data_IF_385744891653
#
_entry.id   IF_385744891653
#
_cell.length_a   1.000
_cell.length_b   1.000
_cell.length_c   1.000
_cell.angle_alpha   90.00
_cell.angle_beta   90.00
_cell.angle_gamma   90.00
#
_symmetry.space_group_name_H-M   'P 1'
#
loop_
_entity.id
_entity.type
_entity.pdbx_description
1 polymer ?
#
# COMPACT_ATOMS: atom_id res chain seq x y z
N UNK A 1 41.02 5.83 58.91
CA UNK A 1 40.78 7.05 58.21
C UNK A 1 40.00 6.50 57.26
N UNK A 2 38.20 6.75 57.17
CA UNK A 2 37.24 6.71 56.85
C UNK A 2 37.05 7.53 55.71
N UNK A 3 36.93 7.11 54.24
CA UNK A 3 37.24 7.98 53.41
C UNK A 3 35.45 7.92 52.57
N UNK A 4 35.34 9.16 53.56
CA UNK A 4 34.21 9.96 52.63
C UNK A 4 33.39 9.80 51.46
N UNK A 5 33.02 9.22 50.72
CA UNK A 5 32.53 8.93 48.95
C UNK A 5 31.66 9.73 48.68
N UNK A 6 31.93 10.98 48.31
CA UNK A 6 30.74 12.21 47.89
C UNK A 6 29.94 11.79 46.84
N UNK A 7 28.56 11.45 47.61
CA UNK A 7 28.04 11.48 46.32
C UNK A 7 27.34 12.83 45.91
N UNK A 8 28.17 13.18 44.11
CA UNK A 8 27.01 14.01 43.13
C UNK A 8 25.87 14.32 43.01
N UNK A 9 25.27 15.45 43.00
CA UNK A 9 24.01 15.37 43.21
C UNK A 9 23.76 15.28 41.44
N UNK A 10 22.81 14.05 41.53
CA UNK A 10 21.99 14.05 40.60
C UNK A 10 21.29 14.76 39.75
N UNK A 11 22.02 15.57 38.78
CA UNK A 11 20.85 16.70 37.73
C UNK A 11 20.39 15.85 36.84
N UNK A 12 18.74 16.71 37.07
CA UNK A 12 17.57 15.71 36.03
C UNK A 12 17.81 16.69 34.74
N UNK A 13 18.42 15.88 33.45
CA UNK A 13 18.66 16.48 32.39
C UNK A 13 17.28 16.61 32.01
N UNK A 14 16.83 17.70 31.87
CA UNK A 14 15.58 18.21 31.22
C UNK A 14 14.69 17.18 30.50
N UNK A 15 13.53 16.56 30.86
CA UNK A 15 12.38 16.42 29.97
C UNK A 15 11.94 17.56 29.14
N UNK A 16 12.50 17.87 28.49
CA UNK A 16 11.73 18.78 27.42
C UNK A 16 10.59 18.31 26.66
N UNK A 17 9.60 18.45 27.05
CA UNK A 17 8.50 17.80 26.99
C UNK A 17 7.92 17.75 25.70
N UNK A 18 8.18 17.16 24.79
CA UNK A 18 7.87 16.67 23.28
C UNK A 18 6.43 17.20 23.03
N UNK A 19 5.48 17.67 24.38
CA UNK A 19 4.49 18.19 24.35
C UNK A 19 3.85 19.14 23.25
N UNK A 20 4.83 19.84 22.91
CA UNK A 20 4.50 21.43 21.99
C UNK A 20 5.25 20.73 20.32
N UNK A 21 5.47 19.81 20.19
CA UNK A 21 5.39 18.96 18.87
C UNK A 21 3.95 18.86 17.79
N UNK A 22 3.99 17.65 18.73
CA UNK A 22 2.45 17.01 18.22
C UNK A 22 1.41 17.86 17.91
N UNK A 23 1.08 18.71 18.60
CA UNK A 23 0.24 20.03 18.66
C UNK A 23 0.54 20.63 17.36
N UNK A 24 2.08 21.19 16.75
CA UNK A 24 2.52 21.80 15.65
C UNK A 24 1.53 21.10 14.84
N UNK A 25 2.11 19.52 14.34
CA UNK A 25 2.12 18.89 13.79
C UNK A 25 0.35 18.30 12.95
N UNK A 26 -0.60 18.51 13.80
CA UNK A 26 -2.02 18.15 13.87
C UNK A 26 -2.72 19.75 13.51
N UNK A 27 -2.17 20.52 14.05
CA UNK A 27 -3.20 21.93 13.78
C UNK A 27 -2.66 22.42 11.93
N UNK A 28 -1.24 21.87 11.70
CA UNK A 28 -1.06 22.39 10.21
C UNK A 28 -1.88 21.03 9.39
N UNK A 29 -2.46 20.07 9.87
CA UNK A 29 -3.18 19.16 8.45
C UNK A 29 -4.61 18.96 8.49
N UNK A 30 -5.05 20.43 9.67
CA UNK A 30 -6.55 19.95 9.55
C UNK A 30 -7.32 21.47 9.06
N UNK A 31 -6.19 22.63 9.05
CA UNK A 31 -6.78 23.87 8.52
C UNK A 31 -6.63 23.95 7.42
N UNK A 32 -6.24 23.37 6.18
CA UNK A 32 -5.94 23.56 4.74
C UNK A 32 -6.74 22.41 3.80
N UNK A 33 -7.27 21.36 4.55
CA UNK A 33 -7.64 20.47 3.48
C UNK A 33 -8.96 20.38 3.62
N UNK A 34 -10.07 21.13 4.38
CA UNK A 34 -11.31 21.63 3.50
C UNK A 34 -12.07 21.87 3.07
N UNK A 35 -11.17 22.57 2.50
CA UNK A 35 -12.16 23.74 1.85
C UNK A 35 -12.01 24.05 0.26
N UNK A 36 -11.63 22.78 -0.27
CA UNK A 36 -11.45 22.92 -2.10
C UNK A 36 -12.12 21.36 -2.60
N UNK A 37 -13.57 21.09 -2.47
CA UNK A 37 -14.33 19.98 -3.32
C UNK A 37 -15.01 20.62 -3.16
N UNK A 38 -15.21 21.90 -4.01
CA UNK A 38 -16.48 22.48 -4.94
C UNK A 38 -16.28 22.76 -6.36
N UNK A 39 -16.68 21.59 -7.62
CA UNK A 39 -16.79 21.61 -8.83
C UNK A 39 -17.87 22.32 -9.37
N UNK A 40 -17.36 23.51 -9.43
CA UNK A 40 -17.90 24.30 -10.74
C UNK A 40 -17.48 24.10 -12.28
N UNK A 41 -18.37 23.76 -12.46
CA UNK A 41 -18.72 23.04 -13.96
C UNK A 41 -18.68 24.36 -14.81
N UNK A 42 -17.88 24.74 -15.50
CA UNK A 42 -17.48 26.09 -16.19
C UNK A 42 -17.27 24.83 -17.88
N UNK A 43 -18.73 24.63 -18.85
CA UNK A 43 -18.18 24.28 -19.74
C UNK A 43 -17.85 25.09 -20.95
N UNK A 44 -16.75 25.16 -21.81
CA UNK A 44 -15.86 25.98 -22.74
C UNK A 44 -15.30 25.39 -23.38
N UNK A 45 -15.78 24.54 -24.99
CA UNK A 45 -15.16 24.06 -25.71
C UNK A 45 -14.07 25.04 -26.54
N UNK A 46 -13.21 24.42 -27.22
CA UNK A 46 -12.04 25.41 -27.86
C UNK A 46 -12.31 24.68 -29.28
N UNK A 47 -12.19 26.07 -30.27
CA UNK A 47 -12.41 25.74 -31.45
C UNK A 47 -11.22 24.66 -32.00
N UNK A 48 -11.34 24.62 -33.31
CA UNK A 48 -10.07 23.35 -33.77
C UNK A 48 -9.71 24.42 -35.14
N UNK A 49 -8.60 25.05 -35.01
CA UNK A 49 -7.67 26.06 -35.55
C UNK A 49 -6.63 24.70 -36.23
N UNK A 50 -6.66 24.24 -37.10
CA UNK A 50 -5.72 23.51 -37.91
C UNK A 50 -4.12 24.14 -38.04
N UNK A 51 -3.30 23.28 -38.16
CA UNK A 51 -1.66 23.91 -38.11
C UNK A 51 -1.62 22.47 -39.47
N UNK A 52 -1.03 23.40 -40.56
CA UNK A 52 -0.47 22.62 -41.57
C UNK A 52 1.20 22.67 -41.65
N UNK A 53 1.81 21.58 -41.75
CA UNK A 53 3.78 21.79 -41.89
C UNK A 53 3.97 20.85 -42.42
N UNK A 54 4.75 21.74 -43.65
CA UNK A 54 5.37 20.99 -44.92
C UNK A 54 6.83 20.06 -44.33
N UNK A 55 6.60 18.91 -45.11
CA UNK A 55 7.90 17.94 -45.22
C UNK A 55 9.02 18.51 -44.87
N UNK A 56 10.50 17.26 -44.60
CA UNK A 56 11.56 17.54 -44.89
C UNK A 56 11.48 16.41 -45.00
N UNK A 57 12.00 15.26 -45.58
CA UNK A 57 13.08 14.15 -45.88
C UNK A 57 14.37 14.12 -45.54
N UNK A 58 14.90 13.63 -44.93
CA UNK A 58 16.70 12.84 -44.72
C UNK A 58 16.22 11.25 -44.42
N UNK A 59 17.33 10.85 -45.08
CA UNK A 59 17.51 9.63 -45.61
C UNK A 59 18.96 9.28 -44.47
N UNK A 60 18.99 8.48 -43.57
CA UNK A 60 20.58 8.05 -43.40
C UNK A 60 20.50 6.78 -42.61
N UNK A 61 21.17 5.87 -43.00
CA UNK A 61 21.21 4.56 -42.40
C UNK A 61 21.49 3.79 -41.24
N UNK A 62 20.90 3.10 -40.79
CA UNK A 62 21.47 1.75 -39.92
C UNK A 62 22.20 1.98 -38.30
N UNK A 63 21.68 1.82 -37.43
CA UNK A 63 22.16 0.80 -36.41
C UNK A 63 21.29 0.31 -35.82
N UNK A 64 21.43 -0.87 -35.49
CA UNK A 64 20.19 -1.72 -34.60
C UNK A 64 20.22 -1.16 -32.97
N UNK A 65 19.40 -1.26 -32.24
CA UNK A 65 18.62 -0.70 -31.09
C UNK A 65 17.57 -0.10 -30.77
N UNK A 66 17.12 -1.41 -30.70
CA UNK A 66 15.20 -1.14 -30.32
C UNK A 66 15.24 -1.02 -28.72
N UNK A 67 15.33 0.48 -28.59
CA UNK A 67 14.66 1.36 -27.70
C UNK A 67 13.19 1.65 -27.75
N UNK A 68 12.59 1.19 -27.43
CA UNK A 68 10.87 1.70 -27.21
C UNK A 68 10.86 2.45 -26.30
N UNK A 69 11.62 3.87 -27.07
CA UNK A 69 11.03 5.48 -26.04
C UNK A 69 9.77 5.62 -26.76
N UNK A 70 8.80 5.20 -26.35
CA UNK A 70 7.53 5.60 -26.96
C UNK A 70 7.24 6.91 -25.43
N UNK A 71 6.81 7.92 -25.82
CA UNK A 71 6.67 9.10 -25.26
C UNK A 71 4.79 8.91 -24.71
N UNK A 72 4.87 8.05 -23.92
CA UNK A 72 3.14 8.39 -23.93
C UNK A 72 2.76 9.33 -23.10
N UNK A 73 2.42 9.90 -23.72
CA UNK A 73 1.54 11.61 -23.65
C UNK A 73 0.59 10.47 -22.76
N UNK A 74 0.10 10.55 -21.53
CA UNK A 74 -0.79 10.21 -20.70
C UNK A 74 -2.23 10.52 -21.12
N UNK A 75 -2.26 10.13 -22.44
CA UNK A 75 -3.93 9.86 -22.93
C UNK A 75 -4.54 9.54 -21.69
N UNK A 76 -5.43 9.95 -21.19
CA UNK A 76 -6.15 9.73 -20.24
C UNK A 76 -6.99 8.84 -21.66
N UNK A 77 -6.83 7.90 -21.78
CA UNK A 77 -7.43 6.83 -22.25
C UNK A 77 -9.08 6.91 -21.24
N UNK A 78 -10.00 7.37 -22.08
CA UNK A 78 -11.41 6.94 -21.31
C UNK A 78 -11.86 6.06 -20.93
N UNK A 79 -11.10 5.80 -19.68
CA UNK A 79 -11.63 4.15 -19.28
C UNK A 79 -13.38 4.95 -18.95
N UNK A 80 -14.03 4.45 -19.89
CA UNK A 80 -15.32 4.62 -20.42
C UNK A 80 -16.10 4.46 -19.06
N UNK A 81 -16.33 5.48 -18.23
CA UNK A 81 -17.27 5.38 -17.07
C UNK A 81 -18.43 4.15 -17.44
N UNK A 82 -18.49 4.41 -18.25
CA UNK A 82 -19.66 3.42 -18.77
C UNK A 82 -19.52 1.97 -18.10
N UNK A 83 -18.39 1.47 -18.27
CA UNK A 83 -17.77 -0.18 -17.79
C UNK A 83 -17.95 0.13 -16.79
N UNK A 84 -17.49 0.97 -15.69
CA UNK A 84 -18.56 1.01 -14.69
C UNK A 84 -20.18 1.45 -14.01
N UNK A 85 -21.10 1.12 -15.00
CA UNK A 85 -22.07 1.45 -14.73
C UNK A 85 -22.43 0.22 -13.85
N UNK A 86 -23.44 1.01 -12.79
CA UNK A 86 -23.47 0.02 -11.81
C UNK A 86 -24.20 -1.36 -12.19
N UNK A 87 -23.76 -2.68 -12.06
CA UNK A 87 -24.62 -3.50 -12.44
C UNK A 87 -25.79 -3.51 -11.07
N UNK A 88 -27.25 -3.23 -11.69
CA UNK A 88 -27.87 -2.75 -10.93
C UNK A 88 -28.41 -3.84 -9.77
N UNK A 89 -28.17 -3.24 -8.65
CA UNK A 89 -28.03 -4.43 -7.58
C UNK A 89 -29.38 -4.86 -7.75
N UNK A 90 -29.44 -5.95 -8.38
CA UNK A 90 -30.87 -6.99 -8.53
C UNK A 90 -30.72 -7.33 -6.67
N UNK A 91 -31.95 -6.67 -6.09
CA UNK A 91 -31.94 -7.90 -4.69
C UNK A 91 -32.42 -8.87 -4.84
N UNK A 92 -31.92 -9.89 -5.56
CA UNK A 92 -31.55 -11.47 -5.10
C UNK A 92 -30.87 -11.63 -3.98
N UNK A 93 -30.86 -11.82 -2.95
CA UNK A 93 -29.90 -12.35 -1.96
C UNK A 93 -29.75 -13.63 -2.54
N UNK A 94 -29.38 -13.98 -3.46
CA UNK A 94 -28.65 -15.72 -3.92
C UNK A 94 -27.40 -15.36 -3.14
N UNK A 95 -27.65 -16.75 -1.96
CA UNK A 95 -26.26 -17.43 -1.52
C UNK A 95 -25.89 -17.70 -3.02
N UNK A 96 -24.83 -16.58 -3.89
CA UNK A 96 -23.94 -17.18 -4.40
C UNK A 96 -23.01 -17.65 -3.95
N UNK A 97 -22.86 -19.13 -3.88
CA UNK A 97 -21.42 -19.86 -3.03
C UNK A 97 -20.70 -19.71 -4.18
N UNK A 98 -20.03 -18.81 -4.41
CA UNK A 98 -19.03 -18.74 -5.48
C UNK A 98 -17.86 -20.32 -5.37
N UNK A 99 -18.15 -21.25 -6.82
CA UNK A 99 -17.57 -22.11 -6.65
C UNK A 99 -15.81 -22.13 -6.39
N UNK A 100 -15.16 -21.10 -5.89
CA UNK A 100 -13.79 -20.71 -5.99
C UNK A 100 -13.17 -21.98 -5.05
N UNK A 101 -13.51 -22.87 -3.96
CA UNK A 101 -13.61 -23.63 -2.90
C UNK A 101 -13.17 -23.08 -1.76
N UNK A 102 -12.62 -21.58 -1.90
CA UNK A 102 -12.36 -20.77 -0.51
C UNK A 102 -13.83 -20.52 0.40
N UNK A 103 -13.05 -20.76 1.95
CA UNK A 103 -14.14 -20.59 2.65
C UNK A 103 -13.46 -19.37 4.00
N UNK A 104 -13.77 -18.76 4.40
CA UNK A 104 -13.74 -17.68 4.89
C UNK A 104 -12.95 -18.22 6.37
N UNK A 105 -12.17 -18.18 6.96
CA UNK A 105 -11.31 -18.84 8.59
C UNK A 105 -12.58 -18.95 9.35
N UNK A 106 -12.64 -19.96 10.09
CA UNK A 106 -13.47 -20.12 11.72
C UNK A 106 -13.18 -19.21 12.38
N UNK A 107 -14.13 -18.38 13.35
CA UNK A 107 -13.97 -17.70 14.41
C UNK A 107 -12.69 -17.99 15.44
N UNK A 108 -12.68 -19.00 16.07
CA UNK A 108 -11.54 -19.99 16.44
C UNK A 108 -10.02 -19.37 15.92
N UNK A 109 -9.62 -19.89 14.17
CA UNK A 109 -8.83 -19.07 14.13
C UNK A 109 -8.89 -18.02 13.77
N UNK A 110 -9.71 -16.91 13.36
CA UNK A 110 -9.65 -15.51 13.91
C UNK A 110 -9.43 -15.00 15.25
N UNK A 111 -9.48 -15.85 16.30
CA UNK A 111 -9.40 -15.69 17.37
C UNK A 111 -7.85 -15.91 17.96
N UNK A 112 -7.57 -16.98 17.20
CA UNK A 112 -5.65 -17.30 17.68
C UNK A 112 -5.18 -15.67 17.24
N UNK A 113 -5.27 -15.55 15.58
CA UNK A 113 -4.52 -14.55 15.31
C UNK A 113 -5.00 -13.18 15.76
N UNK A 114 -6.20 -13.16 16.53
CA UNK A 114 -6.46 -11.50 16.91
C UNK A 114 -4.89 -12.07 18.93
N UNK A 115 -5.38 -13.37 19.41
CA UNK A 115 -4.41 -13.38 20.11
C UNK A 115 -2.66 -13.15 20.55
N UNK A 116 -2.68 -13.58 19.05
CA UNK A 116 -1.09 -13.63 18.68
C UNK A 116 -0.70 -11.89 18.46
N UNK A 117 -1.58 -10.89 17.81
CA UNK A 117 -1.71 -9.57 17.99
C UNK A 117 -1.79 -8.33 19.35
N UNK A 118 -2.42 -9.65 20.29
CA UNK A 118 -2.59 -8.96 21.18
C UNK A 118 -1.09 -9.30 21.68
N UNK A 119 -0.31 -10.35 21.85
CA UNK A 119 0.70 -10.93 22.37
C UNK A 119 1.54 -9.94 22.18
N UNK A 120 1.99 -9.41 20.21
CA UNK A 120 2.73 -8.77 19.99
C UNK A 120 2.51 -7.21 20.77
N UNK A 121 1.51 -6.65 20.41
CA UNK A 121 0.49 -5.33 20.98
C UNK A 121 1.52 -5.28 22.48
N UNK A 122 1.03 -6.56 23.68
CA UNK A 122 1.89 -6.47 25.00
C UNK A 122 2.98 -6.19 25.19
N UNK A 123 3.94 -7.27 24.38
CA UNK A 123 5.24 -6.74 24.48
C UNK A 123 5.90 -5.80 23.75
N UNK A 124 4.99 -5.06 22.58
CA UNK A 124 5.61 -3.75 22.29
C UNK A 124 5.55 -2.64 23.66
N UNK A 125 4.59 -2.72 24.56
CA UNK A 125 4.64 -2.14 25.59
C UNK A 125 5.16 -2.30 26.99
N UNK A 126 6.27 -3.90 26.70
CA UNK A 126 6.59 -4.43 27.97
C UNK A 126 8.15 -3.14 28.10
N UNK A 127 8.60 -2.76 28.66
CA UNK A 127 9.94 -2.08 29.25
C UNK A 127 11.10 -3.54 29.50
N UNK A 128 10.61 -4.74 29.74
CA UNK A 128 11.70 -5.52 29.67
C UNK A 128 11.92 -6.44 27.98
N UNK A 129 11.10 -5.84 26.97
CA UNK A 129 11.57 -6.10 25.97
C UNK A 129 12.53 -4.81 25.18
N UNK A 130 13.35 -5.30 24.45
CA UNK A 130 14.49 -4.23 23.99
C UNK A 130 14.02 -3.14 23.01
N UNK A 131 14.05 -1.73 22.92
CA UNK A 131 13.73 -0.79 22.22
C UNK A 131 13.50 -1.25 20.95
N UNK A 132 14.71 -1.53 20.04
CA UNK A 132 14.46 -2.07 18.63
C UNK A 132 13.63 -3.65 18.68
N UNK A 133 13.20 -4.30 19.42
CA UNK A 133 12.75 -5.11 19.17
C UNK A 133 11.00 -4.77 19.46
N UNK A 134 10.49 -3.61 20.30
CA UNK A 134 9.18 -3.05 20.46
C UNK A 134 8.96 -2.08 18.95
N UNK A 135 10.36 -1.54 18.99
CA UNK A 135 9.96 -0.75 17.54
C UNK A 135 9.70 -1.94 16.16
N UNK A 136 9.98 -3.14 15.93
CA UNK A 136 10.21 -3.97 14.86
C UNK A 136 8.70 -4.32 14.96
N UNK A 137 8.11 -5.21 16.27
CA UNK A 137 6.93 -5.29 16.38
C UNK A 137 5.79 -4.35 15.68
N UNK A 138 5.86 -3.01 16.33
CA UNK A 138 5.11 -1.92 16.28
C UNK A 138 5.38 -1.78 14.53
N UNK A 139 6.31 -1.48 14.00
CA UNK A 139 6.53 -1.61 12.83
C UNK A 139 5.76 -2.24 11.35
N UNK A 140 6.26 -3.43 12.31
CA UNK A 140 5.19 -5.11 11.41
C UNK A 140 3.93 -4.74 11.16
N UNK A 141 3.24 -4.35 12.78
CA UNK A 141 1.86 -4.36 12.95
C UNK A 141 0.96 -3.28 12.03
N UNK A 142 1.74 -2.13 12.00
CA UNK A 142 1.20 -1.07 11.67
C UNK A 142 1.51 -1.18 10.00
N UNK A 143 2.26 -1.80 9.53
CA UNK A 143 2.40 -2.45 7.84
C UNK A 143 1.50 -2.81 7.51
N UNK A 144 1.52 -4.10 8.16
CA UNK A 144 0.23 -5.24 7.76
C UNK A 144 -0.79 -4.72 7.90
N UNK A 145 -1.16 -3.55 8.65
CA UNK A 145 -2.83 -3.35 8.73
C UNK A 145 -2.71 -2.08 7.83
N UNK A 146 -1.67 -0.90 7.88
CA UNK A 146 -2.09 -0.02 6.63
C UNK A 146 -2.24 -0.61 5.46
N UNK A 147 -1.14 -2.17 4.50
CA UNK A 147 -1.56 -2.63 2.89
C UNK A 147 -3.02 -2.72 3.69
N UNK A 148 -3.73 -3.77 4.14
CA UNK A 148 -5.03 -4.16 4.72
C UNK A 148 -5.76 -2.75 4.55
N UNK A 149 -5.76 -2.17 5.03
CA UNK A 149 -6.76 -0.74 5.33
C UNK A 149 -6.54 -0.16 3.57
N UNK A 150 -5.44 0.23 2.85
CA UNK A 150 -5.50 0.76 1.82
C UNK A 150 -5.78 -0.25 1.03
N UNK A 151 -6.06 -1.28 0.81
CA UNK A 151 -6.36 -2.32 -0.43
C UNK A 151 -7.51 -2.54 -0.02
N UNK A 152 -8.26 -2.68 1.24
CA UNK A 152 -9.43 -2.43 1.39
C UNK A 152 -10.39 -1.53 1.09
N UNK A 153 -9.85 -0.55 1.86
CA UNK A 153 -10.87 0.82 1.72
C UNK A 153 -10.66 1.84 0.51
N UNK A 154 -9.24 2.08 0.33
CA UNK A 154 -9.05 3.13 -0.97
C UNK A 154 -8.94 2.22 -2.37
N UNK A 155 -8.02 0.97 -2.21
CA UNK A 155 -7.91 -0.15 -3.63
C UNK A 155 -9.47 -0.58 -3.86
N UNK A 156 -10.30 -1.33 -3.04
CA UNK A 156 -11.15 -1.76 -3.47
C UNK A 156 -12.92 -0.85 -3.20
N UNK A 157 -12.46 0.23 -2.92
CA UNK A 157 -13.50 1.00 -2.46
C UNK A 157 -14.71 1.08 -3.37
N UNK A 158 -15.82 1.14 -2.78
CA UNK A 158 -17.45 1.35 -3.43
C UNK A 158 -17.09 2.46 -4.34
N UNK A 159 -17.50 2.97 -5.59
CA UNK A 159 -17.74 3.75 -6.24
C UNK A 159 -18.56 4.78 -5.57
N UNK A 160 -18.16 6.29 -5.56
CA UNK A 160 -18.31 7.00 -5.02
C UNK A 160 -18.77 7.56 -3.53
N UNK A 161 -17.46 6.52 -2.92
CA UNK A 161 -17.40 6.27 -1.37
C UNK A 161 -15.85 7.39 -1.25
N UNK A 162 -16.26 7.86 -0.10
CA UNK A 162 -14.91 8.82 0.53
C UNK A 162 -13.54 8.37 -0.29
N UNK A 163 -13.25 6.59 0.18
CA UNK A 163 -12.25 6.11 -0.53
C UNK A 163 -11.77 6.12 -1.74
N UNK A 164 -12.86 6.51 -2.68
CA UNK A 164 -13.06 6.03 -4.64
C UNK A 164 -12.58 7.74 -4.49
N UNK A 165 -13.56 8.92 -4.12
CA UNK A 165 -13.01 10.14 -4.02
C UNK A 165 -11.87 10.48 -4.09
N UNK A 166 -11.09 10.07 -2.91
CA UNK A 166 -9.58 10.72 -2.30
C UNK A 166 -8.55 9.71 -2.79
N UNK A 167 -8.76 8.69 -3.29
CA UNK A 167 -7.97 7.83 -3.69
C UNK A 167 -8.31 7.06 -5.24
N UNK A 168 -8.91 7.66 -6.22
CA UNK A 168 -10.04 7.42 -7.35
C UNK A 168 -8.60 6.78 -8.11
N UNK A 169 -7.16 7.39 -8.68
CA UNK A 169 -6.38 6.94 -9.30
C UNK A 169 -5.61 5.07 -8.58
N UNK A 170 -5.42 5.24 -7.38
CA UNK A 170 -5.54 3.65 -6.87
C UNK A 170 -6.18 2.76 -7.27
N UNK A 171 -7.57 3.15 -6.97
CA UNK A 171 -9.09 2.63 -7.38
C UNK A 171 -9.17 1.74 -8.42
N UNK A 172 -8.75 3.19 -9.28
CA UNK A 172 -9.45 2.74 -10.96
C UNK A 172 -7.72 1.76 -11.28
N UNK A 173 -6.81 1.63 -10.92
CA UNK A 173 -6.04 1.39 -11.53
C UNK A 173 -6.28 -0.10 -11.20
N UNK A 174 -6.54 -0.14 -9.60
CA UNK A 174 -6.54 -1.77 -9.51
C UNK A 174 -7.72 -2.23 -9.64
N UNK A 175 -8.64 -1.95 -9.62
CA UNK A 175 -10.07 -2.42 -10.80
C UNK A 175 -9.56 -3.22 -11.77
N UNK A 176 -9.01 -1.49 -12.49
CA UNK A 176 -9.06 -3.03 -14.05
C UNK A 176 -8.03 -3.40 -13.93
N UNK A 177 -6.49 -3.59 -13.20
CA UNK A 177 -5.68 -4.54 -12.57
C UNK A 177 -6.75 -6.10 -12.71
N UNK A 178 -7.62 -5.90 -11.65
CA UNK A 178 -8.55 -7.17 -11.60
C UNK A 178 -9.16 -7.63 -12.34
N UNK A 179 -9.97 -6.65 -13.77
CA UNK A 179 -10.63 -6.81 -14.71
C UNK A 179 -9.58 -7.43 -16.04
N UNK A 180 -8.07 -7.14 -15.95
CA UNK A 180 -7.56 -7.36 -16.77
C UNK A 180 -5.90 -8.65 -16.28
N UNK A 181 -6.75 -8.83 -15.39
CA UNK A 181 -6.16 -10.49 -14.85
C UNK A 181 -7.27 -11.62 -15.20
N UNK A 182 -6.76 -12.64 -15.98
CA UNK A 182 -7.45 -14.26 -16.20
C UNK A 182 -7.98 -14.69 -15.17
N UNK A 183 -8.25 -15.79 -14.93
CA UNK A 183 -8.90 -16.79 -14.34
C UNK A 183 -7.83 -17.75 -13.84
N UNK A 184 -6.05 -17.85 -14.41
CA UNK A 184 -5.03 -18.44 -14.10
C UNK A 184 -4.21 -17.34 -13.62
N UNK A 185 -4.53 -16.18 -13.34
CA UNK A 185 -4.01 -15.41 -12.55
C UNK A 185 -2.62 -14.70 -13.96
N UNK A 186 -2.64 -15.08 -14.84
CA UNK A 186 -2.33 -14.38 -16.30
C UNK A 186 -2.61 -13.36 -16.18
N UNK A 187 -2.10 -12.10 -17.11
CA UNK A 187 -2.42 -10.71 -17.36
C UNK A 187 -2.91 -10.79 -19.11
N UNK A 188 -4.18 -9.98 -19.33
CA UNK A 188 -4.47 -10.25 -20.95
C UNK A 188 -3.37 -9.21 -21.62
N UNK A 189 -3.30 -9.33 -22.81
CA UNK A 189 -2.68 -8.55 -24.06
C UNK A 189 -2.91 -7.06 -23.33
N UNK A 190 -2.27 -6.18 -23.55
CA UNK A 190 -2.02 -4.90 -23.53
C UNK A 190 -2.97 -4.14 -21.97
N UNK A 191 -2.63 -5.05 -20.95
CA UNK A 191 -3.05 -4.59 -19.26
C UNK A 191 -2.02 -3.18 -19.02
N UNK A 192 -2.72 -2.95 -18.60
CA UNK A 192 -1.99 -1.64 -17.48
C UNK A 192 -0.88 -1.89 -16.78
N UNK A 193 0.84 -1.66 -17.04
CA UNK A 193 1.50 -2.33 -16.01
C UNK A 193 1.54 -1.38 -14.68
N UNK A 194 0.84 -0.25 -14.45
CA UNK A 194 0.89 0.69 -13.69
C UNK A 194 -0.24 0.03 -12.34
N UNK A 195 -0.92 -0.84 -12.94
CA UNK A 195 -2.20 -1.82 -11.76
C UNK A 195 -0.65 -2.55 -11.17
N UNK A 196 0.07 -3.06 -11.71
CA UNK A 196 0.80 -4.26 -11.03
C UNK A 196 2.10 -3.81 -9.66
N UNK A 197 2.37 -2.67 -10.07
CA UNK A 197 3.67 -1.87 -9.02
C UNK A 197 3.48 -0.89 -8.69
N UNK A 198 4.72 -0.61 -7.70
CA UNK A 198 4.29 1.00 -6.48
C UNK A 198 5.60 1.77 -7.22
N UNK A 199 5.03 2.80 -7.73
CA UNK A 199 5.50 3.85 -7.90
C UNK A 199 6.73 4.42 -6.95
N UNK A 200 7.66 5.03 -7.23
CA UNK A 200 8.38 6.01 -6.05
C UNK A 200 7.66 6.80 -5.11
N UNK A 201 6.52 7.71 -5.86
CA UNK A 201 5.40 8.21 -5.38
C UNK A 201 4.47 7.96 -4.59
N UNK A 202 3.93 6.72 -4.71
CA UNK A 202 3.40 5.53 -3.86
C UNK A 202 4.12 5.14 -2.52
N UNK A 203 5.45 4.66 -2.98
CA UNK A 203 6.44 4.45 -1.69
C UNK A 203 6.82 5.54 -1.07
N UNK A 204 7.21 6.65 -1.80
CA UNK A 204 7.39 8.11 -0.64
C UNK A 204 5.75 8.31 0.17
N UNK A 205 4.94 8.21 -0.19
CA UNK A 205 3.35 8.30 0.75
C UNK A 205 3.33 7.26 1.74
N UNK A 206 3.54 5.85 0.84
CA UNK A 206 3.61 5.25 2.69
C UNK A 206 4.72 4.87 3.68
N UNK A 207 5.76 5.74 2.89
CA UNK A 207 7.04 6.12 4.01
C UNK A 207 6.57 6.81 4.74
N UNK A 208 5.98 8.00 4.61
CA UNK A 208 5.27 9.57 5.09
C UNK A 208 4.31 9.39 6.28
N UNK A 209 3.62 8.14 5.53
CA UNK A 209 2.11 7.73 6.24
C UNK A 209 2.69 6.85 7.37
N UNK A 210 3.79 6.01 7.24
CA UNK A 210 4.12 5.05 7.91
C UNK A 210 5.22 5.80 8.69
N UNK A 211 6.16 6.52 8.77
CA UNK A 211 6.46 7.47 9.91
C UNK A 211 5.90 8.56 10.64
N UNK A 212 4.59 8.88 10.58
CA UNK A 212 3.17 9.73 11.44
C UNK A 212 2.74 8.61 12.31
N UNK A 213 2.13 7.36 11.67
CA UNK A 213 2.08 6.51 12.26
C UNK A 213 2.62 5.51 13.12
N UNK A 214 4.18 5.53 12.81
CA UNK A 214 5.13 4.90 13.82
C UNK A 214 5.46 5.89 15.04
N UNK A 215 5.59 7.26 14.56
CA UNK A 215 5.98 8.26 15.94
C UNK A 215 4.84 8.17 16.70
N UNK A 216 3.11 7.96 16.24
CA UNK A 216 2.05 8.17 17.11
C UNK A 216 2.03 7.06 17.63
N UNK A 217 2.60 5.85 17.34
CA UNK A 217 2.45 4.30 18.10
C UNK A 217 3.80 4.37 19.25
N UNK A 218 4.61 4.95 18.87
CA UNK A 218 5.81 5.38 19.77
C UNK A 218 5.76 5.72 21.18
N UNK A 219 4.96 6.99 20.97
CA UNK A 219 4.82 7.56 22.11
C UNK A 219 3.67 7.23 23.10
N UNK A 220 2.36 6.36 22.34
CA UNK A 220 1.40 5.56 22.53
C UNK A 220 2.35 4.39 23.10
N UNK A 221 3.13 4.07 23.29
CA UNK A 221 3.78 2.99 23.69
C UNK A 221 4.47 3.43 24.91
N UNK A 222 4.88 4.62 24.68
CA UNK A 222 6.36 5.19 25.57
C UNK A 222 7.46 4.76 25.20
N UNK A 223 7.51 4.32 23.85
CA UNK A 223 9.17 4.17 23.50
C UNK A 223 9.58 4.97 23.01
N UNK A 224 10.68 5.23 24.31
CA UNK A 224 11.80 6.33 23.73
C UNK A 224 12.53 6.35 22.58
N UNK A 225 12.28 6.50 21.02
CA UNK A 225 12.65 6.37 19.88
C UNK A 225 13.18 7.83 19.53
N UNK A 226 14.38 7.84 19.34
CA UNK A 226 14.54 8.94 17.99
C UNK A 226 13.80 9.77 16.89
N UNK A 227 13.85 10.77 17.00
CA UNK A 227 13.17 10.75 15.33
C UNK A 227 13.96 10.31 14.21
N UNK A 228 15.00 10.76 14.37
CA UNK A 228 16.40 9.69 13.49
C UNK A 228 15.81 8.30 13.41
N UNK A 229 15.86 7.51 14.80
CA UNK A 229 15.34 6.33 14.27
C UNK A 229 14.39 6.26 13.72
N UNK A 230 13.25 6.63 13.83
CA UNK A 230 11.52 6.18 13.47
C UNK A 230 11.55 6.72 11.84
N UNK A 231 12.43 7.63 11.83
CA UNK A 231 12.47 7.69 9.91
C UNK A 231 13.51 6.91 9.35
N UNK A 232 14.72 6.82 10.06
CA UNK A 232 15.00 5.31 9.42
C UNK A 232 14.20 4.16 9.47
N UNK A 233 14.02 3.59 10.42
CA UNK A 233 13.24 2.44 10.29
C UNK A 233 11.98 2.58 9.48
N UNK A 234 11.28 3.30 9.43
CA UNK A 234 10.42 3.68 7.98
C UNK A 234 10.79 4.00 6.60
N UNK A 235 11.95 4.67 6.48
CA UNK A 235 12.23 4.50 4.97
C UNK A 235 13.09 3.37 4.84
N UNK A 236 13.60 2.55 5.93
CA UNK A 236 14.40 1.14 5.63
C UNK A 236 12.74 0.09 5.04
N UNK A 237 12.05 -0.08 6.10
CA UNK A 237 10.65 -0.74 5.46
C UNK A 237 10.27 -0.20 4.50
N UNK A 238 9.90 1.24 4.23
CA UNK A 238 9.40 1.23 3.26
C UNK A 238 9.95 0.66 1.86
N UNK A 239 11.60 0.91 1.77
CA UNK A 239 11.79 0.39 0.55
C UNK A 239 11.79 -0.85 0.54
N UNK A 240 12.09 -1.75 1.83
CA UNK A 240 12.02 -3.36 1.85
C UNK A 240 10.61 -4.02 1.22
N UNK A 241 9.64 -2.75 2.01
CA UNK A 241 7.93 -2.86 1.33
C UNK A 241 7.82 -3.32 -0.14
N UNK A 242 8.45 -1.74 -0.79
CA UNK A 242 8.45 -1.96 -2.09
C UNK A 242 8.75 -2.89 -3.04
N UNK A 243 9.92 -3.14 -3.05
CA UNK A 243 11.00 -4.16 -3.21
C UNK A 243 10.32 -5.69 -3.51
N UNK A 244 9.74 -5.84 -2.27
CA UNK A 244 8.90 -6.94 -2.09
C UNK A 244 7.85 -7.03 -2.74
N UNK A 245 6.45 -6.00 -3.02
CA UNK A 245 5.45 -5.92 -3.85
C UNK A 245 5.84 -5.53 -4.92
N UNK A 246 6.84 -4.82 -5.59
CA UNK A 246 7.21 -4.84 -7.06
C UNK A 246 7.51 -6.60 -7.58
N UNK A 247 8.36 -7.01 -6.61
CA UNK A 247 8.29 -8.70 -7.35
C UNK A 247 7.57 -9.52 -7.24
N UNK A 248 6.93 -9.65 -6.24
CA UNK A 248 6.09 -10.54 -5.67
C UNK A 248 4.58 -10.60 -6.38
N UNK A 249 3.87 -8.97 -6.70
CA UNK A 249 2.96 -8.81 -6.80
C UNK A 249 3.02 -9.16 -8.65
N UNK A 250 4.05 -8.67 -9.30
CA UNK A 250 4.55 -9.08 -10.91
C UNK A 250 4.62 -10.66 -11.22
N UNK A 251 5.23 -11.57 -10.36
CA UNK A 251 5.88 -12.57 -10.31
C UNK A 251 3.99 -13.74 -10.07
N UNK A 252 3.42 -13.19 -9.16
CA UNK A 252 2.09 -13.70 -9.09
C UNK A 252 1.03 -13.54 -10.63
N UNK A 253 1.06 -12.67 -11.08
CA UNK A 253 0.93 -12.56 -12.49
C UNK A 253 1.50 -12.91 -14.18
N UNK A 254 2.78 -13.31 -13.53
CA UNK A 254 3.47 -14.30 -14.21
C UNK A 254 4.74 -13.57 -15.48
N UNK A 255 4.23 -11.87 -15.00
CA UNK A 255 4.82 -10.57 -15.80
C UNK A 255 6.42 -9.77 -14.84
N UNK A 256 6.96 -10.16 -16.10
CA UNK A 256 8.52 -9.07 -16.24
C UNK A 256 8.22 -8.01 -16.45
N UNK A 257 8.32 -6.87 -15.29
CA UNK A 257 8.16 -5.49 -15.83
C UNK A 257 9.66 -4.30 -15.29
N UNK A 258 10.14 -3.86 -16.22
CA UNK A 258 11.06 -3.04 -16.23
C UNK A 258 10.28 -1.48 -15.48
N UNK A 259 10.78 -1.13 -14.61
CA UNK A 259 9.89 0.07 -13.85
C UNK A 259 11.40 1.04 -13.82
N UNK A 260 10.48 2.15 -14.78
CA UNK A 260 11.12 3.39 -14.97
C UNK A 260 10.67 4.67 -13.42
N UNK A 261 9.48 4.38 -12.92
CA UNK A 261 9.22 5.23 -12.08
C UNK A 261 8.71 4.41 -10.50
N UNK A 262 9.40 3.67 -10.59
CA UNK A 262 9.42 2.42 -9.19
C UNK A 262 10.41 1.73 -9.06
N UNK A 263 10.88 1.54 -7.76
CA UNK A 263 11.86 0.44 -7.12
C UNK A 263 11.62 -1.05 -7.72
N UNK A 264 13.26 -1.14 -8.31
CA UNK A 264 13.45 -2.33 -9.21
C UNK A 264 13.00 -3.72 -8.69
N UNK A 265 12.39 -4.84 -9.08
CA UNK A 265 12.24 -5.97 -8.67
C UNK A 265 12.82 -6.80 -8.90
N UNK A 266 13.66 -6.96 -7.38
CA UNK A 266 15.06 -7.89 -6.88
C UNK A 266 14.65 -9.02 -7.13
N UNK A 267 15.48 -9.84 -8.59
CA UNK A 267 15.89 -11.31 -8.57
C UNK A 267 16.26 -12.49 -7.88
N UNK A 268 17.04 -12.36 -6.85
CA UNK A 268 17.63 -12.65 -5.89
C UNK A 268 16.87 -13.19 -5.23
N UNK A 269 15.75 -12.70 -4.82
CA UNK A 269 14.22 -12.98 -4.05
C UNK A 269 13.72 -13.92 -4.91
N UNK A 270 14.11 -15.44 -4.58
CA UNK A 270 13.56 -16.53 -4.72
C UNK A 270 12.36 -16.50 -3.94
N UNK A 271 11.25 -17.15 -4.51
CA UNK A 271 9.88 -17.67 -3.98
C UNK A 271 9.67 -18.70 -4.19
N UNK A 272 10.62 -19.45 -3.69
CA UNK A 272 10.64 -20.85 -3.35
C UNK A 272 10.68 -21.60 -2.04
N UNK A 273 9.51 -21.19 -1.07
CA UNK A 273 9.43 -21.06 0.07
C UNK A 273 8.06 -21.44 0.87
N UNK A 274 7.85 -21.60 1.41
CA UNK A 274 6.29 -21.95 2.25
C UNK A 274 5.90 -20.38 2.26
N UNK A 275 6.75 -19.15 2.23
CA UNK A 275 6.00 -18.24 2.93
C UNK A 275 5.68 -17.31 1.30
N UNK A 276 6.18 -17.86 0.63
CA UNK A 276 6.11 -17.41 -1.23
C UNK A 276 4.47 -18.25 -1.44
N UNK A 277 4.94 -19.31 -1.29
CA UNK A 277 3.49 -20.32 -1.75
C UNK A 277 2.60 -19.37 -1.14
N UNK A 278 2.70 -19.38 0.50
CA UNK A 278 1.15 -18.63 0.77
C UNK A 278 0.92 -17.80 0.73
N UNK A 279 1.39 -16.56 0.54
CA UNK A 279 1.77 -15.03 -0.19
C UNK A 279 0.63 -15.64 -1.54
N UNK A 280 1.31 -16.20 -2.50
CA UNK A 280 0.72 -16.77 -3.96
C UNK A 280 -0.67 -16.76 -3.77
N UNK A 281 -1.08 -18.42 -3.15
CA UNK A 281 -1.80 -18.75 -2.74
C UNK A 281 -3.38 -18.23 -1.84
N UNK A 282 -2.70 -16.84 -1.09
CA UNK A 282 -3.51 -15.84 -1.03
C UNK A 282 -3.80 -14.83 -1.62
N UNK A 283 -3.10 -14.15 -2.46
CA UNK A 283 -3.25 -13.46 -3.47
C UNK A 283 -4.12 -14.28 -4.36
N UNK A 284 -4.32 -15.24 -5.27
CA UNK A 284 -4.96 -15.90 -5.95
C UNK A 284 -6.38 -15.96 -5.20
N UNK A 285 -6.39 -16.03 -3.78
CA UNK A 285 -7.58 -16.38 -3.18
C UNK A 285 -8.24 -14.66 -3.35
N UNK A 286 -7.58 -13.61 -3.03
CA UNK A 286 -8.04 -12.50 -3.27
C UNK A 286 -8.81 -12.33 -4.85
N UNK A 287 -8.25 -12.67 -6.23
CA UNK A 287 -8.94 -12.55 -7.39
C UNK A 287 -10.06 -13.32 -6.93
N UNK A 288 -9.49 -14.91 -6.32
CA UNK A 288 -10.99 -15.71 -6.65
C UNK A 288 -12.12 -15.21 -6.42
N UNK A 289 -12.44 -14.77 -4.79
CA UNK A 289 -13.27 -14.23 -4.49
C UNK A 289 -13.50 -13.08 -4.36
N UNK A 290 -12.83 -12.50 -5.98
CA UNK A 290 -13.68 -10.67 -5.97
C UNK A 290 -12.81 -9.73 -5.45
N UNK A 291 -12.17 -9.95 -4.69
CA UNK A 291 -11.26 -9.02 -3.65
C UNK A 291 -12.67 -8.53 -2.32
N UNK A 292 -12.99 -9.48 -2.26
CA UNK A 292 -13.62 -9.42 -0.65
C UNK A 292 -13.11 -9.42 0.33
N UNK A 293 -11.63 -10.47 0.31
CA UNK A 293 -10.88 -11.03 1.07
C UNK A 293 -9.14 -10.95 0.48
N UNK A 294 -8.98 -11.35 1.81
CA UNK A 294 -6.92 -11.46 1.35
C UNK A 294 -6.64 -10.10 0.76
N UNK A 295 -6.46 -8.99 1.84
CA UNK A 295 -6.26 -8.03 1.41
C UNK A 295 -4.41 -7.87 1.77
N UNK A 296 -4.59 -8.49 2.78
CA UNK A 296 -2.49 -8.32 2.60
C UNK A 296 -1.38 -8.87 1.73
N UNK A 297 -1.02 -8.53 0.53
CA UNK A 297 -0.25 -9.44 -0.20
C UNK A 297 1.19 -9.23 -0.09
N UNK A 298 2.01 -8.92 0.87
CA UNK A 298 3.36 -8.68 1.21
C UNK A 298 3.36 -8.29 2.24
N UNK A 299 2.16 -7.89 3.43
CA UNK A 299 2.55 -8.52 4.65
C UNK A 299 1.69 -9.10 5.52
N UNK A 300 1.70 -10.57 5.96
CA UNK A 300 0.55 -10.78 6.41
C UNK A 300 -0.13 -10.78 8.03
N UNK A 301 -1.29 -10.91 8.06
CA UNK A 301 -1.95 -10.67 9.67
C UNK A 301 -3.29 -9.91 9.67
N UNK A 302 -3.24 -8.84 9.51
CA UNK A 302 -4.41 -8.16 9.46
C UNK A 302 -5.56 -9.00 8.79
N UNK A 303 -5.79 -9.39 7.70
CA UNK A 303 -6.37 -9.97 7.19
C UNK A 303 -6.98 -11.30 8.13
N UNK A 304 -6.28 -11.70 8.92
CA UNK A 304 -6.63 -13.24 9.98
C UNK A 304 -7.40 -12.22 11.01
N UNK A 305 -6.76 -10.36 11.56
CA UNK A 305 -7.41 -10.53 12.83
C UNK A 305 -8.14 -9.66 12.38
N UNK A 306 -8.60 -8.95 10.95
CA UNK A 306 -10.15 -8.63 10.81
C UNK A 306 -11.09 -9.41 10.11
N UNK A 307 -10.62 -11.00 10.18
CA UNK A 307 -11.64 -11.74 9.85
C UNK A 307 -12.14 -11.71 8.04
N UNK A 308 -10.99 -11.44 7.41
CA UNK A 308 -11.20 -11.44 5.76
C UNK A 308 -10.40 -12.57 5.45
N UNK A 309 -9.50 -13.00 5.92
CA UNK A 309 -8.75 -14.53 5.24
C UNK A 309 -9.95 -15.19 4.95
N UNK A 310 -9.41 -15.87 3.69
CA UNK A 310 -9.93 -17.05 2.46
C UNK A 310 -8.83 -18.27 2.90
N UNK A 311 -9.15 -19.32 3.02
CA UNK A 311 -8.35 -20.34 2.88
C UNK A 311 -9.10 -21.07 1.95
N UNK A 312 -8.62 -22.20 0.93
CA UNK A 312 -9.05 -23.38 0.49
C UNK A 312 -8.81 -24.42 0.60
#
# INVERSE_FOLDING_TARGET
EEKTRETRPFVPIGMVRLSTGLSLLLSLSFTQVSSRCSIQTTRSSPEILGWRSKGLRSRGLGHRGVTQRESWKVGSARYNAEQQAPVSKSKTSSKETTNSGYKKISALEQAKAVGVAGTMTALSYSDSVPVPIRLLLLTYMIWSSAEYLFHRYAMHAPYNSWGDKCLRNYNRLHMAHHGETNEDMTMREGFNPHGIYFSYKTSAISMLAGALLLTAASEATNIDASLVTILSSTVLTSIIYGLFWNRFHADSHEVKLEYNDGLPALDFLKFDNKIAEWLLANHVGHHDVKGVGNYNIVLPGADHVFGTYYER
#
